data_IF_403762232718
#
_entry.id   IF_403762232718
#
_cell.length_a   1.000
_cell.length_b   1.000
_cell.length_c   1.000
_cell.angle_alpha   90.00
_cell.angle_beta   90.00
_cell.angle_gamma   90.00
#
_symmetry.space_group_name_H-M   'P 1'
#
loop_
_entity.id
_entity.type
_entity.pdbx_description
1 polymer ?
#
# COMPACT_ATOMS: atom_id res chain seq x y z
N UNK A 1 43.40 -2.94 -49.26
CA UNK A 1 43.27 -5.22 -49.46
C UNK A 1 43.22 -5.56 -47.93
N UNK A 2 42.37 -6.05 -46.98
CA UNK A 2 41.78 -6.66 -45.93
C UNK A 2 43.36 -7.07 -44.98
N UNK A 3 42.52 -6.27 -43.84
CA UNK A 3 42.99 -7.57 -42.27
C UNK A 3 41.95 -7.17 -41.43
N UNK A 4 40.61 -7.54 -41.43
CA UNK A 4 39.47 -7.68 -40.60
C UNK A 4 39.84 -9.17 -39.85
N UNK A 5 40.18 -9.27 -38.28
CA UNK A 5 40.11 -10.41 -37.79
C UNK A 5 41.13 -10.53 -36.75
N UNK A 6 40.48 -10.06 -35.38
CA UNK A 6 40.36 -10.72 -33.98
C UNK A 6 39.63 -9.46 -33.24
N UNK A 7 38.29 -10.35 -33.03
CA UNK A 7 37.26 -9.51 -31.94
C UNK A 7 37.54 -10.38 -30.74
N UNK A 8 37.29 -9.99 -29.64
CA UNK A 8 36.82 -11.57 -27.91
C UNK A 8 38.15 -11.38 -27.56
N UNK A 9 38.78 -11.06 -26.29
CA UNK A 9 38.91 -11.64 -25.17
C UNK A 9 38.94 -10.89 -24.09
N UNK A 10 37.98 -10.68 -23.13
CA UNK A 10 38.14 -9.75 -21.57
C UNK A 10 38.92 -8.73 -21.14
N UNK A 11 37.64 -7.56 -21.15
CA UNK A 11 36.10 -7.69 -19.93
C UNK A 11 37.28 -8.22 -18.28
N UNK A 12 36.61 -7.02 -17.34
CA UNK A 12 37.28 -7.10 -16.11
C UNK A 12 38.52 -6.78 -15.55
N UNK A 13 38.47 -5.17 -15.82
CA UNK A 13 39.30 -4.79 -14.69
C UNK A 13 38.70 -3.09 -14.03
N UNK A 14 37.71 -2.79 -14.95
CA UNK A 14 37.37 -1.50 -14.32
C UNK A 14 36.09 -1.52 -13.86
N UNK A 15 35.98 -2.13 -12.48
CA UNK A 15 35.05 -1.60 -11.43
C UNK A 15 35.10 -2.00 -10.40
N UNK A 16 35.74 -1.40 -9.54
CA UNK A 16 36.29 -1.72 -8.27
C UNK A 16 36.85 -0.31 -6.94
N UNK A 17 36.53 1.05 -7.88
CA UNK A 17 36.71 1.79 -7.31
C UNK A 17 35.47 3.08 -7.29
N UNK A 18 34.30 2.78 -6.67
CA UNK A 18 33.43 4.05 -6.40
C UNK A 18 32.43 3.42 -5.85
N UNK A 19 32.11 3.74 -4.60
CA UNK A 19 30.70 4.12 -3.56
C UNK A 19 30.34 2.95 -2.85
N UNK A 20 30.42 2.86 -1.60
CA UNK A 20 29.98 1.85 -0.56
C UNK A 20 30.16 2.26 0.47
N UNK A 21 30.12 3.31 0.97
CA UNK A 21 30.56 3.62 2.64
C UNK A 21 29.21 3.38 3.47
N UNK A 22 28.47 2.33 4.04
CA UNK A 22 27.45 2.33 5.28
C UNK A 22 26.91 0.83 5.42
N UNK A 23 27.84 -0.21 5.68
CA UNK A 23 27.65 -1.32 6.14
C UNK A 23 26.75 -0.86 7.36
N UNK A 24 25.20 -0.51 7.23
CA UNK A 24 24.38 -0.17 8.49
C UNK A 24 23.97 -1.41 8.66
N UNK A 25 23.89 -2.46 9.85
CA UNK A 25 23.44 -3.23 10.72
C UNK A 25 21.79 -3.31 9.94
N UNK A 26 21.80 -4.21 8.76
CA UNK A 26 20.28 -4.70 8.47
C UNK A 26 19.71 -5.89 9.18
N UNK A 27 19.26 -5.07 10.15
CA UNK A 27 18.07 -5.86 11.34
C UNK A 27 16.96 -6.19 10.29
N UNK A 28 17.47 -7.95 9.92
CA UNK A 28 16.48 -8.44 9.10
C UNK A 28 15.25 -8.56 9.41
N UNK A 29 14.71 -8.03 8.07
CA UNK A 29 13.41 -7.15 7.99
C UNK A 29 12.71 -8.84 7.16
N UNK A 30 11.63 -9.06 7.47
CA UNK A 30 11.09 -10.43 7.17
C UNK A 30 10.72 -10.02 5.46
N UNK A 31 11.18 -9.70 4.86
CA UNK A 31 10.95 -8.89 3.91
C UNK A 31 10.33 -10.02 2.73
N UNK A 32 10.28 -11.27 3.05
CA UNK A 32 9.48 -12.25 1.81
C UNK A 32 8.54 -13.13 2.90
N UNK A 33 8.58 -13.42 4.28
CA UNK A 33 7.25 -14.07 4.75
C UNK A 33 6.00 -13.68 5.95
N UNK A 34 5.40 -12.08 4.76
CA UNK A 34 4.30 -12.39 5.15
C UNK A 34 3.45 -13.83 4.30
N UNK A 35 3.92 -14.99 5.44
CA UNK A 35 3.29 -15.90 5.23
C UNK A 35 1.70 -15.74 4.36
N UNK A 36 1.87 -16.80 3.15
CA UNK A 36 0.41 -16.42 2.87
C UNK A 36 -0.73 -17.38 3.31
N UNK A 37 -1.94 -16.39 4.01
CA UNK A 37 -3.18 -16.42 4.45
C UNK A 37 -2.67 -16.36 6.33
N UNK A 38 -1.95 -15.74 6.53
CA UNK A 38 -1.72 -14.84 8.00
C UNK A 38 -2.37 -13.82 7.87
N UNK A 39 -3.19 -13.16 8.49
CA UNK A 39 -4.03 -11.88 9.02
C UNK A 39 -2.86 -10.68 9.02
N UNK A 40 -3.22 -9.43 7.97
CA UNK A 40 -1.92 -8.51 7.54
C UNK A 40 -2.14 -7.64 8.90
N UNK A 41 -1.27 -7.15 9.54
CA UNK A 41 -0.70 -5.52 10.50
C UNK A 41 -1.03 -4.45 9.60
N UNK A 42 -1.54 -3.18 10.29
CA UNK A 42 -1.58 -1.77 9.56
C UNK A 42 -0.10 -1.63 9.49
N UNK A 43 0.98 -2.12 10.11
CA UNK A 43 2.73 -1.78 9.92
C UNK A 43 2.63 -2.36 8.72
N UNK A 44 2.58 -4.08 8.48
CA UNK A 44 2.91 -4.90 7.21
C UNK A 44 2.43 -4.28 6.02
N UNK A 45 0.87 -3.65 6.24
CA UNK A 45 0.05 -3.24 4.65
C UNK A 45 0.73 -1.75 4.61
N UNK A 46 1.37 -1.10 5.71
CA UNK A 46 1.51 0.22 5.67
C UNK A 46 3.22 0.21 4.32
N UNK A 47 4.36 -1.10 4.93
CA UNK A 47 5.66 -1.52 4.24
C UNK A 47 4.76 -1.62 2.76
N UNK A 48 3.74 -2.60 2.69
CA UNK A 48 3.53 -3.33 0.77
C UNK A 48 3.23 -1.79 0.45
N UNK A 49 2.53 -1.04 0.75
CA UNK A 49 1.99 -0.10 -0.13
C UNK A 49 3.19 1.25 -0.56
N UNK A 50 4.17 1.28 0.45
CA UNK A 50 5.28 2.24 0.50
C UNK A 50 6.11 1.70 -0.61
N UNK A 51 6.34 0.43 -0.10
CA UNK A 51 7.41 -0.12 -1.64
C UNK A 51 7.44 -0.52 -2.94
N UNK A 52 6.21 -1.06 -2.95
CA UNK A 52 5.26 -1.64 -4.39
C UNK A 52 4.56 -0.45 -5.18
N UNK A 53 3.98 0.40 -4.55
CA UNK A 53 3.24 1.27 -5.50
C UNK A 53 4.70 2.56 -5.92
N UNK A 54 4.45 3.31 -6.93
CA UNK A 54 4.89 3.95 -7.37
C UNK A 54 4.44 5.29 -6.75
N UNK A 55 5.04 6.34 -6.32
CA UNK A 55 4.66 7.28 -5.49
C UNK A 55 4.85 8.42 -6.38
N UNK A 56 5.49 8.96 -7.46
CA UNK A 56 6.25 9.79 -7.91
C UNK A 56 5.56 10.83 -8.65
N UNK A 57 5.23 12.16 -8.96
CA UNK A 57 4.31 12.93 -9.07
C UNK A 57 3.39 13.32 -8.33
N UNK A 58 3.44 13.06 -7.29
CA UNK A 58 2.14 13.23 -6.19
C UNK A 58 2.94 14.57 -5.06
N UNK A 59 2.64 15.64 -5.99
CA UNK A 59 3.16 16.77 -5.06
C UNK A 59 2.14 16.53 -4.00
N UNK A 60 2.51 16.44 -2.70
CA UNK A 60 1.57 17.29 -1.51
C UNK A 60 2.90 17.35 -0.58
N UNK A 61 2.23 18.96 -0.36
CA UNK A 61 2.82 19.91 0.88
C UNK A 61 3.34 18.56 1.96
N UNK A 62 4.45 19.04 2.45
CA UNK A 62 4.86 18.60 3.64
C UNK A 62 4.00 18.26 4.28
N UNK A 63 3.37 17.75 5.10
CA UNK A 63 2.57 17.44 6.52
C UNK A 63 3.31 17.17 7.25
N UNK A 64 3.64 18.19 8.93
CA UNK A 64 3.95 17.49 9.75
C UNK A 64 3.31 16.44 10.37
N UNK A 65 3.65 15.45 10.57
CA UNK A 65 2.95 13.93 11.13
C UNK A 65 3.86 13.95 12.18
N UNK A 66 3.11 13.49 13.82
CA UNK A 66 3.27 13.12 14.85
C UNK A 66 2.63 11.70 15.03
N UNK A 67 3.48 10.56 14.88
CA UNK A 67 2.97 9.28 15.62
C UNK A 67 4.09 8.75 16.28
N UNK A 68 3.25 8.44 17.80
CA UNK A 68 4.62 8.32 19.00
C UNK A 68 4.75 7.05 19.57
N UNK A 69 3.78 6.02 18.52
CA UNK A 69 3.79 4.35 18.88
C UNK A 69 4.74 3.91 17.71
N UNK A 70 5.24 4.18 16.99
CA UNK A 70 6.20 3.65 15.91
C UNK A 70 7.47 3.65 16.19
N UNK A 71 8.09 4.05 16.94
CA UNK A 71 9.66 3.94 17.24
C UNK A 71 10.20 2.55 17.27
N UNK A 72 9.82 1.60 17.93
CA UNK A 72 10.35 0.30 17.43
C UNK A 72 9.65 -0.62 16.75
N UNK A 73 8.50 -0.05 15.91
CA UNK A 73 8.15 -0.51 14.50
C UNK A 73 9.32 -0.74 13.46
N UNK A 74 9.18 -2.06 12.73
CA UNK A 74 10.40 -2.12 11.97
C UNK A 74 10.06 -1.53 10.34
N UNK A 75 8.66 -1.06 10.56
CA UNK A 75 7.84 -0.47 8.94
C UNK A 75 8.05 1.17 9.96
N UNK A 76 8.69 1.35 10.49
CA UNK A 76 8.80 2.85 10.79
C UNK A 76 8.75 4.44 9.72
N UNK A 77 9.66 3.76 8.64
CA UNK A 77 9.76 5.05 8.01
C UNK A 77 8.19 4.42 6.55
N UNK A 78 7.99 3.53 6.64
CA UNK A 78 6.89 3.39 4.91
C UNK A 78 5.33 4.17 6.05
N UNK A 79 5.31 3.30 7.07
CA UNK A 79 3.99 4.15 8.06
C UNK A 79 3.87 5.90 8.21
N UNK A 80 5.95 6.37 8.47
CA UNK A 80 5.84 8.16 7.98
C UNK A 80 5.41 8.39 6.88
N UNK A 81 6.29 7.57 5.71
CA UNK A 81 5.65 7.97 4.37
C UNK A 81 3.64 7.35 4.08
N UNK A 82 3.43 6.85 3.77
CA UNK A 82 1.98 6.63 4.08
C UNK A 82 1.28 7.53 4.81
N UNK A 83 1.49 8.29 5.97
CA UNK A 83 0.62 8.79 6.40
C UNK A 83 0.85 10.25 6.41
N UNK A 84 2.14 10.29 5.46
CA UNK A 84 2.50 12.13 5.18
C UNK A 84 1.85 12.32 4.21
N UNK A 85 1.31 11.38 3.43
CA UNK A 85 0.84 10.96 2.02
C UNK A 85 -0.96 10.86 1.91
N UNK A 86 -1.29 11.03 3.21
CA UNK A 86 -2.63 10.94 4.53
C UNK A 86 -3.80 9.55 2.91
N UNK A 87 -2.43 8.41 3.26
CA UNK A 87 -2.98 7.19 2.62
C UNK A 87 -3.78 6.43 3.88
N UNK A 88 -3.02 6.22 4.71
CA UNK A 88 -3.89 5.72 5.89
C UNK A 88 -3.46 6.53 6.94
N UNK A 89 -4.79 6.74 7.81
CA UNK A 89 -4.74 7.42 9.07
C UNK A 89 -3.91 7.28 10.34
N UNK A 90 -3.97 8.15 10.63
CA UNK A 90 -2.80 8.25 11.87
C UNK A 90 -4.57 8.73 13.22
N UNK A 91 -4.61 7.96 14.33
CA UNK A 91 -5.63 7.99 14.89
C UNK A 91 -5.44 9.49 15.83
N UNK A 92 -6.41 10.33 16.37
CA UNK A 92 -6.58 11.78 17.34
C UNK A 92 -6.05 11.28 17.97
N UNK A 93 -5.42 10.21 19.32
CA UNK A 93 -4.57 10.28 19.87
C UNK A 93 -3.10 10.45 19.42
N UNK A 94 -2.49 10.60 18.18
CA UNK A 94 -1.45 10.76 17.57
C UNK A 94 -0.63 8.75 17.61
N UNK A 95 -1.34 7.91 17.78
CA UNK A 95 -0.84 6.23 17.51
C UNK A 95 -1.32 6.20 15.83
N UNK A 96 -0.61 5.23 15.44
CA UNK A 96 -0.68 4.35 14.13
C UNK A 96 -1.10 3.02 14.51
N UNK A 97 -0.93 2.60 15.37
CA UNK A 97 -1.13 1.13 15.99
C UNK A 97 -0.15 -0.08 14.95
N UNK A 98 0.59 -0.42 14.66
CA UNK A 98 1.20 -0.66 13.25
C UNK A 98 1.11 -2.36 13.50
N UNK A 99 0.70 -2.87 14.87
CA UNK A 99 0.67 -4.72 15.28
C UNK A 99 -0.38 -4.39 14.85
N UNK A 100 -1.46 -3.71 15.24
CA UNK A 100 -3.52 -4.02 14.56
C UNK A 100 -3.39 -4.49 13.38
N UNK A 101 -4.51 -5.56 13.70
CA UNK A 101 -4.38 -5.93 12.35
C UNK A 101 -5.76 -5.05 11.41
N UNK A 102 -5.67 -5.58 10.23
CA UNK A 102 -6.38 -4.78 9.53
C UNK A 102 -7.58 -5.67 8.75
N UNK A 103 -8.90 -5.18 8.79
CA UNK A 103 -9.78 -5.51 8.28
C UNK A 103 -10.25 -4.99 7.11
N UNK A 104 -11.11 -5.59 6.33
CA UNK A 104 -11.58 -5.25 5.09
C UNK A 104 -11.83 -4.12 4.75
N UNK A 105 -12.60 -3.37 5.48
CA UNK A 105 -13.19 -2.00 5.38
C UNK A 105 -12.22 -0.85 5.29
N UNK A 106 -11.68 -0.93 6.83
CA UNK A 106 -10.29 -0.41 6.49
C UNK A 106 -9.00 -0.09 5.39
N UNK A 107 -8.87 -1.61 4.60
CA UNK A 107 -8.91 -1.22 3.45
C UNK A 107 -9.41 -1.00 2.37
N UNK A 108 -10.34 -0.81 2.39
CA UNK A 108 -11.01 -0.12 1.00
C UNK A 108 -11.04 1.23 1.39
N UNK A 109 -10.94 1.66 2.43
CA UNK A 109 -11.16 3.22 2.64
C UNK A 109 -9.42 3.46 2.61
N UNK A 110 -8.33 2.70 2.94
CA UNK A 110 -6.96 2.88 2.10
C UNK A 110 -7.13 3.29 0.33
N UNK A 111 -7.97 2.02 0.04
CA UNK A 111 -7.75 1.91 -1.32
C UNK A 111 -8.45 3.30 -1.90
N UNK A 112 -9.80 3.62 -1.41
CA UNK A 112 -10.23 5.42 -1.75
C UNK A 112 -9.40 6.17 -1.84
N UNK A 113 -8.44 6.24 -0.26
CA UNK A 113 -7.21 7.31 0.05
C UNK A 113 -6.54 7.25 -1.23
N UNK A 114 -5.93 6.19 -1.86
CA UNK A 114 -4.92 5.99 -3.09
C UNK A 114 -5.56 6.30 -4.16
N UNK A 115 -6.55 6.27 -4.28
CA UNK A 115 -7.32 6.04 -5.80
C UNK A 115 -7.50 7.91 -6.09
N UNK A 116 -7.79 8.44 -4.88
CA UNK A 116 -8.13 9.98 -4.53
C UNK A 116 -6.99 10.57 -5.04
N UNK A 117 -6.05 10.47 -3.91
CA UNK A 117 -4.86 11.15 -3.74
C UNK A 117 -3.80 10.85 -4.79
N UNK A 118 -3.25 9.56 -5.13
CA UNK A 118 -2.69 9.21 -6.66
C UNK A 118 -3.77 9.88 -8.13
N UNK A 119 -4.78 9.68 -8.25
CA UNK A 119 -5.76 9.24 -8.89
C UNK A 119 -6.08 10.95 -9.64
N UNK A 120 -6.01 11.81 -8.70
CA UNK A 120 -6.49 13.02 -8.68
C UNK A 120 -7.82 13.69 -8.78
N UNK A 121 -9.06 12.57 -7.97
CA UNK A 121 -10.34 12.34 -8.26
C UNK A 121 -11.07 12.27 -7.14
N UNK A 122 -10.77 13.78 -6.75
CA UNK A 122 -11.32 14.36 -5.38
C UNK A 122 -13.08 13.96 -5.26
N UNK A 123 -13.77 13.70 -6.53
CA UNK A 123 -15.50 13.74 -6.37
C UNK A 123 -15.52 11.90 -6.00
N UNK A 124 -14.57 11.32 -6.24
CA UNK A 124 -14.65 9.49 -5.69
C UNK A 124 -15.16 9.51 -4.42
N UNK A 125 -14.75 10.11 -3.42
CA UNK A 125 -15.09 10.42 -1.32
C UNK A 125 -15.99 10.62 -1.66
N UNK A 126 -17.89 11.00 -2.50
CA UNK A 126 -18.80 11.06 -2.19
C UNK A 126 -19.48 10.46 -3.52
N UNK A 127 -19.34 10.17 -4.20
CA UNK A 127 -19.80 9.03 -5.89
C UNK A 127 -20.87 8.73 -5.46
N UNK A 128 -20.94 7.69 -4.47
CA UNK A 128 -21.72 6.71 -3.95
C UNK A 128 -22.71 7.01 -2.59
N UNK A 129 -22.57 8.15 -2.31
CA UNK A 129 -23.37 8.55 -1.24
C UNK A 129 -24.78 8.38 -1.77
N UNK A 130 -25.98 8.29 -1.10
CA UNK A 130 -27.53 8.17 -0.95
C UNK A 130 -27.39 6.93 -2.43
N UNK A 131 -27.07 6.29 -2.49
CA UNK A 131 -27.17 5.25 -3.71
C UNK A 131 -27.15 3.92 -3.07
N UNK A 132 -28.21 2.81 -3.11
CA UNK A 132 -28.56 1.75 -2.57
C UNK A 132 -27.43 0.97 -2.89
N UNK A 133 -27.10 0.34 -1.31
CA UNK A 133 -26.08 -0.80 -1.09
C UNK A 133 -26.36 -2.13 -2.16
N UNK A 134 -25.21 -2.21 -3.21
CA UNK A 134 -25.20 -3.52 -3.92
C UNK A 134 -24.41 -4.78 -2.82
N UNK A 135 -24.50 -4.61 -1.60
CA UNK A 135 -24.24 -5.38 -0.70
C UNK A 135 -25.16 -5.84 0.11
N UNK A 136 -25.86 -6.98 0.81
CA UNK A 136 -26.36 -7.27 1.71
C UNK A 136 -26.17 -6.80 2.94
N UNK A 137 -24.89 -7.08 3.95
CA UNK A 137 -23.96 -6.99 4.33
C UNK A 137 -23.45 -5.39 4.87
N UNK A 138 -23.66 -4.59 4.01
CA UNK A 138 -23.08 -2.93 4.00
C UNK A 138 -24.26 -1.92 3.70
N UNK A 139 -24.85 -1.40 5.65
CA UNK A 139 -25.53 -0.61 4.99
C UNK A 139 -24.88 0.70 4.75
N UNK A 140 -26.10 1.62 4.29
CA UNK A 140 -25.71 3.42 3.23
C UNK A 140 -24.78 3.87 4.80
N UNK A 141 -25.33 3.72 5.87
CA UNK A 141 -25.06 4.27 7.01
C UNK A 141 -23.15 4.16 7.55
N UNK A 142 -22.82 2.78 6.80
CA UNK A 142 -21.64 2.04 7.16
C UNK A 142 -20.81 3.22 7.11
N UNK A 143 -19.37 3.47 7.86
CA UNK A 143 -18.73 4.49 7.78
C UNK A 143 -17.35 4.28 7.03
N UNK A 144 -17.42 2.89 5.78
CA UNK A 144 -16.72 2.57 5.15
C UNK A 144 -17.65 2.04 3.87
N UNK A 145 -19.02 2.92 3.74
CA UNK A 145 -19.87 2.50 2.90
C UNK A 145 -19.14 3.09 1.04
N UNK A 146 -18.94 4.54 1.19
CA UNK A 146 -18.41 4.77 0.11
C UNK A 146 -17.54 3.81 -0.75
N UNK A 147 -16.34 4.04 0.34
CA UNK A 147 -15.17 3.36 0.17
C UNK A 147 -15.20 2.12 -0.65
N UNK A 148 -16.04 1.23 0.22
CA UNK A 148 -16.34 -0.35 0.29
C UNK A 148 -16.80 0.03 -1.63
N UNK A 149 -17.89 -0.01 -2.16
CA UNK A 149 -18.65 0.27 -3.54
C UNK A 149 -17.52 0.95 -4.26
N UNK A 150 -16.54 1.84 -3.86
CA UNK A 150 -15.54 2.30 -5.02
C UNK A 150 -14.63 1.46 -5.09
N UNK A 151 -14.14 0.68 -4.22
CA UNK A 151 -12.84 -0.44 -4.28
C UNK A 151 -13.15 -1.73 -4.75
N UNK A 152 -14.03 -1.90 -5.22
CA UNK A 152 -15.29 -2.76 -6.05
C UNK A 152 -15.58 -2.59 -7.31
N UNK A 153 -15.73 -1.48 -7.63
CA UNK A 153 -16.27 -0.57 -8.68
C UNK A 153 -14.96 -0.41 -9.67
N UNK A 154 -14.61 -0.39 -9.05
CA UNK A 154 -12.61 0.09 -9.21
C UNK A 154 -11.94 -1.52 -9.61
N UNK A 155 -12.71 -2.74 -9.52
CA UNK A 155 -12.23 -3.64 -9.36
C UNK A 155 -10.74 -4.05 -8.61
N UNK A 156 -10.82 -2.99 -7.76
CA UNK A 156 -9.44 -3.48 -6.95
C UNK A 156 -9.98 -4.25 -5.92
N UNK A 157 -10.90 -4.08 -5.35
CA UNK A 157 -11.56 -5.41 -4.01
C UNK A 157 -12.63 -5.97 -4.91
N UNK A 158 -12.70 -7.45 -4.25
CA UNK A 158 -13.80 -8.62 -4.85
C UNK A 158 -15.24 -8.61 -3.56
N UNK A 159 -16.11 -8.98 -3.90
CA UNK A 159 -17.21 -9.17 -2.53
C UNK A 159 -16.64 -10.75 -2.64
N UNK A 160 -17.16 -11.94 -1.60
CA UNK A 160 -17.11 -12.82 -1.38
C UNK A 160 -18.20 -13.88 -2.54
N UNK A 161 -18.07 -15.04 -2.95
CA UNK A 161 -19.24 -16.07 -3.49
C UNK A 161 -20.56 -15.55 -3.31
N UNK A 162 -20.77 -15.60 -1.89
CA UNK A 162 -22.06 -15.37 -1.61
C UNK A 162 -22.60 -13.96 -1.58
N UNK A 163 -22.00 -12.90 -2.62
CA UNK A 163 -22.38 -11.43 -2.38
C UNK A 163 -22.08 -10.87 -1.55
N UNK A 164 -21.62 -11.11 -0.17
CA UNK A 164 -21.15 -10.10 1.18
C UNK A 164 -19.91 -9.56 0.62
N UNK A 165 -20.07 -8.70 1.48
CA UNK A 165 -18.55 -7.74 1.46
C UNK A 165 -17.29 -8.09 2.50
N UNK A 166 -18.20 -8.27 3.29
CA UNK A 166 -17.65 -8.47 5.23
C UNK A 166 -16.10 -7.29 5.70
N UNK A 167 -16.86 -6.56 5.56
CA UNK A 167 -16.49 -5.33 5.90
C UNK A 167 -15.56 -5.29 7.25
N UNK A 168 -16.04 -6.44 8.14
CA UNK A 168 -15.24 -5.97 9.57
C UNK A 168 -14.16 -7.79 9.44
N UNK A 169 -14.33 -8.56 8.78
CA UNK A 169 -13.53 -9.78 8.58
C UNK A 169 -11.88 -9.06 8.50
N UNK A 170 -11.22 -9.55 8.84
CA UNK A 170 -9.88 -9.63 9.16
C UNK A 170 -9.18 -9.94 7.44
N UNK A 171 -8.82 -8.67 7.10
CA UNK A 171 -7.20 -8.99 5.53
C UNK A 171 -6.35 -10.22 5.65
N UNK A 172 -6.69 -10.74 4.91
CA UNK A 172 -5.16 -12.15 4.90
C UNK A 172 -4.00 -11.01 3.86
N UNK A 173 -3.06 -11.31 3.85
CA UNK A 173 -1.95 -11.22 3.55
C UNK A 173 -1.79 -11.55 1.96
N UNK A 174 -2.99 -12.56 1.45
CA UNK A 174 -2.97 -13.30 0.08
C UNK A 174 -4.27 -11.96 -1.06
N UNK A 175 -5.05 -11.52 0.35
CA UNK A 175 -5.77 -10.29 -0.40
C UNK A 175 -5.34 -9.03 -0.32
N UNK A 176 -4.31 -8.59 0.38
CA UNK A 176 -3.42 -7.62 0.46
C UNK A 176 -2.63 -7.35 -0.54
N UNK A 177 -1.74 -8.65 -1.05
CA UNK A 177 -0.83 -8.51 -2.17
C UNK A 177 -1.67 -8.55 -3.22
N UNK A 178 -2.73 -9.22 -3.45
CA UNK A 178 -3.74 -8.82 -4.48
C UNK A 178 -4.44 -7.44 -4.39
N UNK A 179 -4.65 -6.57 -3.73
CA UNK A 179 -5.22 -5.73 -3.76
C UNK A 179 -4.55 -4.47 -4.16
N UNK A 180 -2.89 -4.58 -4.09
CA UNK A 180 -1.67 -4.08 -4.45
C UNK A 180 -1.38 -3.81 -5.83
N UNK A 181 -1.11 -5.26 -6.17
CA UNK A 181 -1.28 -5.93 -7.74
C UNK A 181 -2.37 -5.45 -8.77
N UNK A 182 -3.82 -5.15 -7.73
CA UNK A 182 -4.83 -4.26 -8.64
C UNK A 182 -4.39 -2.80 -8.86
N UNK A 183 -3.81 -2.23 -7.29
CA UNK A 183 -3.51 -0.59 -7.88
C UNK A 183 -2.68 -0.38 -8.72
N UNK A 184 -1.37 -1.07 -8.90
CA UNK A 184 -0.39 -1.06 -9.40
C UNK A 184 -0.64 -1.08 -10.74
N UNK A 185 -1.72 -1.90 -11.53
CA UNK A 185 -1.98 -1.69 -12.91
C UNK A 185 -3.22 -0.44 -13.10
N UNK A 186 -3.39 0.44 -11.98
CA UNK A 186 -4.30 1.63 -12.31
C UNK A 186 -3.62 2.77 -12.44
N UNK A 187 -2.43 2.45 -12.17
CA UNK A 187 -1.22 3.63 -12.02
C UNK A 187 -0.26 3.03 -13.31
N UNK A 188 -0.04 2.25 -13.58
CA UNK A 188 0.63 1.88 -15.12
C UNK A 188 -0.01 2.97 -15.93
#
# INVERSE_FOLDING_TARGET
MLKVHRLLMISLILSFLILGCAAKKEALLPSEEVVRGKIITRGEFAYLLATRLNWEGIEKRPKKVIIIDISKSPYRNEIKKVAKMEIMEVYPNHTFLPDKTLNRGECAKIVENILVTVGGKEKWRKKYLNKPSPFPDVPTYHRHFNAIILATKKKTMKPYRDGRFRPGFPLSSGEARRVIRRLERHFK
#
